data_IF_342676869797
#
_entry.id   IF_342676869797
#
_cell.length_a   1.000
_cell.length_b   1.000
_cell.length_c   1.000
_cell.angle_alpha   90.00
_cell.angle_beta   90.00
_cell.angle_gamma   90.00
#
_symmetry.space_group_name_H-M   'P 1'
#
loop_
_entity.id
_entity.type
_entity.pdbx_description
1 polymer ?
#
# COMPACT_ATOMS: atom_id res chain seq x y z
N UNK A 1 8.94 -28.73 13.90
CA UNK A 1 9.48 -27.25 14.92
C UNK A 1 9.82 -27.01 15.81
N UNK A 2 11.13 -26.33 16.46
CA UNK A 2 11.45 -26.39 17.96
C UNK A 2 9.92 -25.85 18.50
N UNK A 3 9.88 -26.79 19.56
CA UNK A 3 8.71 -26.06 20.31
C UNK A 3 8.97 -24.23 21.22
N UNK A 4 8.59 -23.67 20.51
CA UNK A 4 9.14 -21.71 21.00
C UNK A 4 8.02 -21.63 22.06
N UNK A 5 8.83 -20.95 23.27
CA UNK A 5 7.92 -21.17 24.52
C UNK A 5 6.79 -20.17 24.03
N UNK A 6 5.99 -20.00 24.66
CA UNK A 6 5.19 -18.76 24.57
C UNK A 6 5.47 -17.51 25.00
N UNK A 7 6.31 -17.29 25.49
CA UNK A 7 7.15 -15.82 25.83
C UNK A 7 7.99 -15.96 24.61
N UNK A 8 8.61 -16.68 23.81
CA UNK A 8 9.19 -16.34 22.52
C UNK A 8 8.69 -16.00 21.43
N UNK A 9 7.35 -16.62 21.15
CA UNK A 9 5.95 -16.49 20.33
C UNK A 9 5.59 -14.61 20.42
N UNK A 10 5.13 -14.33 21.89
CA UNK A 10 4.95 -12.97 21.98
C UNK A 10 6.16 -11.94 21.36
N UNK A 11 7.31 -12.39 21.75
CA UNK A 11 8.46 -11.47 21.61
C UNK A 11 8.33 -11.50 19.90
N UNK A 12 8.62 -12.27 18.93
CA UNK A 12 8.64 -12.27 17.53
C UNK A 12 7.11 -11.42 17.10
N UNK A 13 6.17 -11.49 17.99
CA UNK A 13 4.84 -10.70 17.22
C UNK A 13 4.91 -9.49 17.44
N UNK A 14 5.07 -9.12 18.63
CA UNK A 14 6.07 -7.32 18.91
C UNK A 14 6.77 -6.62 18.17
N UNK A 15 7.88 -7.83 17.78
CA UNK A 15 8.80 -7.29 16.73
C UNK A 15 8.33 -7.55 14.98
N UNK A 16 7.42 -8.15 14.84
CA UNK A 16 6.62 -7.89 13.78
C UNK A 16 5.71 -6.65 13.86
N UNK A 17 5.03 -7.10 14.72
CA UNK A 17 4.34 -5.43 14.95
C UNK A 17 5.17 -4.15 14.53
N UNK A 18 6.18 -3.90 15.13
CA UNK A 18 7.30 -3.23 15.24
C UNK A 18 7.55 -2.90 13.71
N UNK A 19 8.24 -3.69 12.96
CA UNK A 19 7.94 -3.79 11.07
C UNK A 19 7.03 -3.54 10.64
N UNK A 20 6.18 -4.14 10.87
CA UNK A 20 4.56 -3.49 9.96
C UNK A 20 4.78 -2.17 10.24
N UNK A 21 4.80 -1.31 11.09
CA UNK A 21 4.47 0.24 11.72
C UNK A 21 5.54 0.81 11.39
N UNK A 22 7.07 0.26 11.11
CA UNK A 22 7.80 0.77 9.71
C UNK A 22 7.90 0.91 8.36
N UNK A 23 6.70 0.49 8.07
CA UNK A 23 6.44 -0.31 6.67
C UNK A 23 6.29 0.94 5.37
N UNK A 24 6.36 2.07 6.22
CA UNK A 24 6.05 3.53 5.49
C UNK A 24 4.39 3.33 4.43
N UNK A 25 4.63 4.35 3.43
CA UNK A 25 3.59 4.62 2.38
C UNK A 25 3.91 3.23 1.12
N UNK A 26 2.67 3.02 0.83
CA UNK A 26 2.94 1.58 0.30
C UNK A 26 2.08 1.69 -0.94
N UNK A 27 1.74 0.83 -2.20
CA UNK A 27 0.51 0.42 -3.01
C UNK A 27 0.48 -0.76 -3.50
N UNK A 28 -0.04 -1.60 -4.24
CA UNK A 28 -0.37 -3.02 -4.68
C UNK A 28 0.22 -2.68 -6.04
N UNK A 29 1.05 -4.01 -6.92
CA UNK A 29 0.86 -3.27 -8.19
C UNK A 29 2.41 -4.11 -8.46
N UNK A 30 2.50 -3.93 -10.11
CA UNK A 30 3.64 -4.34 -10.90
C UNK A 30 3.85 -3.39 -11.78
N UNK A 31 5.45 -2.64 -12.05
CA UNK A 31 5.68 -2.08 -12.69
C UNK A 31 6.02 -2.76 -14.22
N UNK A 32 5.85 -2.68 -15.38
CA UNK A 32 6.70 -3.26 -16.43
C UNK A 32 7.11 -2.30 -17.24
N UNK A 33 8.45 -2.85 -17.89
CA UNK A 33 8.92 -1.88 -18.85
C UNK A 33 8.49 -2.40 -20.44
N UNK A 34 7.68 -1.48 -21.20
CA UNK A 34 7.09 -1.77 -22.61
C UNK A 34 8.14 -1.25 -23.85
N UNK A 35 8.49 -1.75 -24.72
CA UNK A 35 8.87 -1.40 -26.07
C UNK A 35 8.12 -1.84 -26.71
N UNK A 36 7.34 -0.31 -28.38
CA UNK A 36 6.26 -0.37 -28.62
C UNK A 36 6.84 -0.24 -30.60
N UNK A 37 6.47 -1.02 -31.62
CA UNK A 37 6.60 -0.64 -33.07
C UNK A 37 5.44 0.12 -33.44
N UNK A 38 5.98 1.41 -34.10
CA UNK A 38 4.63 2.17 -34.39
C UNK A 38 3.88 1.63 -35.77
N UNK A 39 4.49 0.50 -36.68
CA UNK A 39 3.87 0.14 -38.01
C UNK A 39 4.40 0.76 -39.19
N UNK A 40 5.18 1.83 -39.08
CA UNK A 40 5.38 2.96 -40.18
C UNK A 40 6.56 2.22 -40.98
N UNK A 41 6.65 1.85 -41.99
CA UNK A 41 7.58 1.42 -42.66
C UNK A 41 8.99 1.79 -42.94
N UNK A 42 8.85 3.22 -42.72
CA UNK A 42 9.85 4.20 -42.62
C UNK A 42 10.26 4.96 -41.53
N UNK A 43 9.96 4.09 -40.37
CA UNK A 43 10.46 4.07 -38.90
C UNK A 43 11.72 3.83 -38.45
N UNK A 44 12.53 4.10 -37.79
CA UNK A 44 13.82 3.95 -37.57
C UNK A 44 13.49 2.49 -36.65
N UNK A 45 12.35 2.06 -35.99
CA UNK A 45 11.80 1.02 -35.11
C UNK A 45 11.13 0.03 -35.88
N UNK A 46 11.12 0.17 -37.17
CA UNK A 46 10.93 -1.08 -38.27
C UNK A 46 12.09 -2.04 -38.56
N UNK A 47 13.28 -1.68 -38.21
CA UNK A 47 14.62 -2.25 -38.40
C UNK A 47 14.43 -3.44 -37.78
N UNK A 48 14.71 -4.65 -38.24
CA UNK A 48 14.91 -6.02 -37.53
C UNK A 48 15.49 -5.88 -36.50
N UNK A 49 16.63 -5.30 -36.05
CA UNK A 49 17.39 -5.36 -34.25
C UNK A 49 16.64 -4.38 -33.42
N UNK A 50 15.91 -3.58 -34.03
CA UNK A 50 15.24 -2.02 -32.92
C UNK A 50 14.44 -2.72 -32.33
N UNK A 51 14.66 -2.38 -30.69
CA UNK A 51 13.78 -2.37 -29.57
C UNK A 51 12.54 -1.86 -30.09
N UNK A 52 12.31 -0.91 -30.67
CA UNK A 52 10.78 -0.39 -30.78
C UNK A 52 10.67 1.37 -29.98
N UNK A 53 10.02 1.52 -29.92
CA UNK A 53 9.86 3.01 -29.19
C UNK A 53 9.53 2.99 -27.75
N UNK A 54 10.17 2.92 -27.05
CA UNK A 54 10.60 3.13 -25.17
C UNK A 54 11.99 3.39 -24.68
N UNK A 55 12.37 3.21 -23.40
CA UNK A 55 11.06 2.38 -22.46
C UNK A 55 9.25 2.97 -21.72
N UNK A 56 8.49 2.26 -22.18
CA UNK A 56 7.49 3.04 -21.55
C UNK A 56 6.98 2.14 -20.31
N UNK A 57 6.96 2.74 -19.06
CA UNK A 57 7.38 2.24 -17.67
C UNK A 57 5.35 2.49 -17.18
N UNK A 58 4.73 0.85 -17.17
CA UNK A 58 3.47 0.85 -16.70
C UNK A 58 3.04 0.58 -15.44
N UNK A 59 2.75 1.29 -14.53
CA UNK A 59 2.10 0.66 -13.51
C UNK A 59 0.35 -0.01 -13.53
N UNK A 60 0.30 -1.30 -13.06
CA UNK A 60 -0.55 -1.88 -13.21
C UNK A 60 -0.88 -2.96 -11.45
N UNK A 61 -2.31 -2.64 -11.52
CA UNK A 61 -2.86 -3.62 -10.06
C UNK A 61 -4.01 -4.09 -10.58
N UNK A 62 -4.33 -5.09 -10.36
CA UNK A 62 -5.11 -6.30 -10.36
C UNK A 62 -5.93 -6.42 -8.95
N UNK A 63 -6.97 -7.29 -8.67
CA UNK A 63 -7.85 -7.21 -7.08
C UNK A 63 -8.56 -8.55 -7.75
N UNK A 64 -8.76 -9.74 -6.84
CA UNK A 64 -9.41 -10.71 -7.06
C UNK A 64 -11.03 -9.90 -7.63
N UNK A 65 -11.56 -10.67 -8.20
CA UNK A 65 -12.64 -9.91 -8.56
C UNK A 65 -13.26 -8.20 -9.12
N UNK A 66 -11.89 -7.68 -9.59
CA UNK A 66 -12.32 -6.49 -9.79
C UNK A 66 -11.13 -6.37 -11.52
N UNK A 67 -11.34 -4.99 -12.29
CA UNK A 67 -10.81 -5.36 -13.54
C UNK A 67 -9.20 -4.83 -13.26
N UNK A 68 -8.67 -4.73 -14.24
CA UNK A 68 -7.19 -4.64 -13.64
C UNK A 68 -7.26 -3.02 -13.90
N UNK A 69 -6.60 -2.38 -13.39
CA UNK A 69 -6.22 -0.75 -13.19
C UNK A 69 -4.78 -0.41 -13.62
N UNK A 70 -4.76 0.81 -13.94
CA UNK A 70 -3.03 0.71 -14.52
C UNK A 70 -2.86 2.44 -15.06
N UNK A 71 -1.80 3.05 -15.07
CA UNK A 71 -1.56 4.08 -15.98
C UNK A 71 0.34 3.91 -15.94
N UNK A 72 0.71 5.25 -16.90
CA UNK A 72 1.84 4.95 -17.42
C UNK A 72 2.27 6.08 -16.59
N UNK A 73 3.73 5.87 -16.03
CA UNK A 73 4.70 6.25 -15.11
C UNK A 73 5.49 7.31 -16.06
N UNK A 74 6.09 8.26 -15.44
CA UNK A 74 7.24 8.99 -16.38
C UNK A 74 8.48 8.32 -15.40
N UNK A 75 9.86 8.87 -16.14
CA UNK A 75 11.28 8.33 -15.63
C UNK A 75 11.08 8.46 -13.89
N UNK A 76 10.79 10.07 -14.00
CA UNK A 76 10.59 10.68 -12.15
C UNK A 76 10.04 9.85 -11.24
N UNK A 77 8.92 9.27 -11.53
CA UNK A 77 8.40 8.40 -10.83
C UNK A 77 8.46 6.87 -10.64
N UNK A 78 9.56 6.30 -11.05
CA UNK A 78 9.70 5.28 -11.23
C UNK A 78 10.24 4.67 -10.27
N UNK A 79 10.87 4.85 -9.49
CA UNK A 79 12.08 4.48 -8.41
C UNK A 79 10.87 4.59 -7.40
N UNK A 80 10.04 5.71 -6.95
CA UNK A 80 9.06 5.89 -6.18
C UNK A 80 8.30 4.77 -6.16
N UNK A 81 7.88 4.54 -7.28
CA UNK A 81 6.64 3.32 -7.78
C UNK A 81 6.80 2.19 -7.50
N UNK A 82 8.01 2.07 -7.66
CA UNK A 82 9.21 0.38 -7.20
C UNK A 82 8.91 0.25 -5.78
N UNK A 83 9.66 1.03 -5.01
CA UNK A 83 9.24 1.74 -3.66
C UNK A 83 8.37 1.23 -2.92
N UNK A 84 7.57 1.61 -3.44
CA UNK A 84 5.99 1.52 -2.57
C UNK A 84 5.02 0.72 -3.07
N UNK A 85 5.75 -0.33 -4.03
CA UNK A 85 5.51 -1.32 -4.45
C UNK A 85 6.38 -2.73 -3.50
N UNK A 86 7.43 -2.41 -3.46
CA UNK A 86 8.49 -3.03 -2.42
C UNK A 86 7.84 -2.85 -1.20
N UNK A 87 7.33 -2.06 -0.43
CA UNK A 87 7.03 -1.74 0.37
C UNK A 87 5.76 -2.52 0.53
N UNK A 88 4.72 -2.80 -0.04
CA UNK A 88 3.07 -3.55 0.45
C UNK A 88 3.71 -4.98 -0.09
N UNK A 89 4.89 -5.30 -0.57
CA UNK A 89 5.33 -6.95 -0.46
C UNK A 89 6.08 -6.85 0.77
N UNK A 90 6.63 -5.95 1.35
CA UNK A 90 7.07 -6.21 2.73
C UNK A 90 5.73 -6.06 3.95
N UNK A 91 4.82 -5.44 3.70
CA UNK A 91 3.85 -5.12 4.34
C UNK A 91 2.78 -6.95 4.20
N UNK A 92 2.36 -6.97 3.07
CA UNK A 92 2.04 -8.47 3.17
C UNK A 92 3.01 -9.64 3.99
N UNK A 93 4.04 -9.65 3.78
CA UNK A 93 5.15 -10.71 4.44
C UNK A 93 4.74 -10.69 5.71
N UNK A 94 4.98 -9.69 6.44
CA UNK A 94 5.38 -9.07 7.90
C UNK A 94 3.27 -9.57 8.28
N UNK A 95 2.25 -9.47 7.53
CA UNK A 95 1.21 -9.39 7.94
C UNK A 95 0.93 -11.16 7.94
N UNK A 96 1.48 -12.01 7.51
CA UNK A 96 1.03 -13.23 7.12
C UNK A 96 1.87 -13.80 8.28
N UNK A 97 2.94 -13.68 8.37
CA UNK A 97 3.82 -13.80 9.71
C UNK A 97 3.47 -13.73 10.66
N UNK A 98 2.56 -12.04 10.98
CA UNK A 98 2.17 -12.07 12.41
C UNK A 98 0.43 -12.81 13.01
N UNK A 99 0.30 -13.46 11.49
CA UNK A 99 -1.07 -14.43 11.81
C UNK A 99 -0.52 -15.64 12.24
N UNK A 100 0.72 -16.05 11.38
CA UNK A 100 1.31 -17.55 11.93
C UNK A 100 1.42 -17.61 13.14
N UNK A 101 2.41 -16.88 14.04
CA UNK A 101 2.61 -16.51 15.28
C UNK A 101 1.62 -16.37 16.10
N UNK A 102 0.64 -16.26 15.89
CA UNK A 102 -0.74 -15.18 16.82
C UNK A 102 -1.33 -16.77 16.70
N UNK A 103 -1.67 -17.26 15.45
CA UNK A 103 -2.10 -19.10 15.55
C UNK A 103 -1.21 -19.55 16.78
N UNK A 104 0.14 -19.92 16.75
CA UNK A 104 0.90 -20.49 17.48
C UNK A 104 0.62 -20.13 18.96
N UNK A 105 0.55 -18.42 18.91
CA UNK A 105 0.05 -17.92 20.31
C UNK A 105 -1.09 -18.80 21.13
N UNK A 106 -2.51 -18.12 20.09
CA UNK A 106 -3.78 -19.19 20.47
C UNK A 106 -3.39 -20.78 20.58
N UNK A 107 -2.75 -21.37 19.96
CA UNK A 107 -2.56 -23.10 20.64
C UNK A 107 -1.67 -22.89 21.66
N UNK A 108 -0.86 -22.30 21.85
CA UNK A 108 -0.17 -22.55 23.25
C UNK A 108 -0.96 -22.13 24.25
N UNK A 109 -1.83 -21.50 24.53
CA UNK A 109 -3.16 -21.09 25.73
C UNK A 109 -3.81 -22.10 26.30
N UNK A 110 -3.76 -22.21 27.73
CA UNK A 110 -4.71 -23.32 28.08
C UNK A 110 -6.02 -22.87 27.54
N UNK A 111 -7.22 -23.81 27.44
CA UNK A 111 -8.61 -23.20 27.39
C UNK A 111 -9.42 -22.40 28.93
N UNK A 112 -10.11 -21.52 28.43
CA UNK A 112 -10.59 -20.81 29.95
C UNK A 112 -9.24 -19.65 30.06
N UNK A 113 -7.91 -19.41 29.35
CA UNK A 113 -7.13 -18.24 29.86
C UNK A 113 -8.18 -16.93 28.74
N UNK A 114 -8.61 -15.99 29.58
CA UNK A 114 -9.38 -14.71 28.40
C UNK A 114 -8.44 -14.19 27.39
N UNK A 115 -8.65 -14.38 26.26
CA UNK A 115 -7.85 -13.85 25.42
C UNK A 115 -7.17 -12.18 26.20
N UNK A 116 -6.07 -11.76 25.61
CA UNK A 116 -5.43 -10.59 26.64
C UNK A 116 -6.16 -9.75 25.01
N UNK A 117 -6.79 -8.76 25.14
CA UNK A 117 -7.12 -7.25 24.70
C UNK A 117 -6.48 -6.51 24.87
N UNK A 118 -6.21 -6.24 23.53
CA UNK A 118 -5.00 -4.69 23.78
C UNK A 118 -5.81 -3.16 24.67
N UNK A 119 -5.15 -2.50 25.43
CA UNK A 119 -5.86 -1.59 26.16
C UNK A 119 -6.52 -0.94 25.37
N UNK A 120 -7.62 -0.37 25.06
CA UNK A 120 -8.41 0.47 24.23
C UNK A 120 -7.69 1.69 24.31
N UNK A 121 -7.33 2.20 23.12
CA UNK A 121 -6.85 3.75 23.11
C UNK A 121 -7.91 4.07 23.28
N UNK A 122 -7.54 4.99 24.56
CA UNK A 122 -8.29 6.03 25.02
C UNK A 122 -9.01 6.88 24.16
N UNK A 123 -10.12 6.87 24.14
CA UNK A 123 -11.17 8.09 23.47
C UNK A 123 -10.19 9.34 23.14
N UNK A 124 -9.79 9.88 21.75
CA UNK A 124 -9.08 11.17 21.42
C UNK A 124 -10.79 11.98 21.59
N UNK A 125 -10.87 13.21 22.90
CA UNK A 125 -11.72 14.04 22.61
C UNK A 125 -12.32 14.30 21.43
N UNK A 126 -13.13 14.82 21.30
CA UNK A 126 -13.84 15.30 19.77
C UNK A 126 -13.82 16.73 20.37
N UNK A 127 -12.46 17.32 19.62
CA UNK A 127 -12.45 18.77 19.91
C UNK A 127 -13.43 19.13 18.76
N UNK A 128 -14.71 20.10 18.83
CA UNK A 128 -15.76 20.42 18.09
C UNK A 128 -15.47 20.97 17.27
N UNK A 129 -15.87 21.25 15.65
CA UNK A 129 -15.73 21.71 14.86
C UNK A 129 -16.25 23.34 15.48
N UNK A 130 -15.38 24.48 14.83
CA UNK A 130 -16.17 25.67 15.38
C UNK A 130 -17.45 26.12 14.45
N UNK A 131 -18.45 26.95 14.97
CA UNK A 131 -19.85 27.32 14.00
C UNK A 131 -18.82 27.72 12.67
N UNK A 132 -19.73 27.39 11.56
CA UNK A 132 -19.37 28.35 9.96
C UNK A 132 -20.00 29.38 10.33
N UNK A 133 -18.82 30.36 9.96
CA UNK A 133 -19.24 31.82 9.90
C UNK A 133 -20.67 32.45 8.96
N UNK A 134 -21.13 33.00 9.58
CA UNK A 134 -22.75 33.65 8.51
C UNK A 134 -22.10 33.74 6.86
N UNK A 135 -23.19 33.57 6.00
CA UNK A 135 -22.74 34.13 4.80
C UNK A 135 -23.18 35.60 4.60
N UNK A 136 -21.84 36.19 4.65
CA UNK A 136 -21.87 37.82 4.22
C UNK A 136 -22.47 37.81 2.61
N UNK A 137 -23.52 37.88 2.66
CA UNK A 137 -24.50 38.46 1.56
C UNK A 137 -23.79 39.57 0.78
N UNK A 138 -22.97 39.71 -0.27
CA UNK A 138 -22.61 41.42 -0.89
C UNK A 138 -23.91 41.27 -1.62
N UNK A 139 -24.54 42.09 -1.22
CA UNK A 139 -25.38 42.69 -1.87
C UNK A 139 -24.53 43.39 -3.59
N UNK A 140 -25.69 43.52 -4.16
CA UNK A 140 -26.21 44.03 -5.97
C UNK A 140 -25.62 45.47 -5.43
N UNK A 141 -24.69 46.10 -6.00
CA UNK A 141 -25.26 47.89 -6.95
C UNK A 141 -25.27 47.71 -7.76
N UNK A 142 -26.18 48.93 -8.30
CA UNK A 142 -26.60 48.88 -9.79
C UNK A 142 -25.71 49.83 -10.28
N UNK A 143 -25.83 50.26 -11.98
CA UNK A 143 -24.82 50.97 -12.62
C UNK A 143 -24.84 52.45 -12.37
N UNK A 144 -23.48 52.94 -13.24
CA UNK A 144 -23.63 53.93 -14.19
C UNK A 144 -22.62 53.40 -15.65
#
# INVERSE_FOLDING_TARGET
MADRSLEELQAARERLFEQLAATGDFRRGSVSENYRRCGKPNCVCAQPDHPGHGPRYLWTRTLPGRRSVGRQLSAAELDKVRAEIANYHRFAQVSEQIVEVNEAICEARPPGAAAPVAPAATQAEKGGSPPRSPNRSRRRSPPK
#
